data_IF_041859228378
#
_entry.id   IF_041859228378
#
_cell.length_a   1.000
_cell.length_b   1.000
_cell.length_c   1.000
_cell.angle_alpha   90.00
_cell.angle_beta   90.00
_cell.angle_gamma   90.00
#
_symmetry.space_group_name_H-M   'P 1'
#
loop_
_entity.id
_entity.type
_entity.pdbx_description
1 polymer ?
#
# COMPACT_ATOMS: atom_id res chain seq x y z
N UNK A 1 0.98 5.18 17.36
CA UNK A 1 0.63 4.89 18.99
C UNK A 1 1.41 3.18 18.77
N UNK A 2 1.41 2.75 19.92
CA UNK A 2 1.38 0.87 20.15
C UNK A 2 0.19 0.23 20.38
N UNK A 3 -0.37 -0.29 19.43
CA UNK A 3 -1.73 -1.20 19.27
C UNK A 3 -1.36 -2.23 20.62
N UNK A 4 -2.11 -2.32 21.75
CA UNK A 4 -1.84 -3.46 22.25
C UNK A 4 -1.65 -4.67 21.32
N UNK A 5 -1.22 -5.84 22.51
CA UNK A 5 -0.93 -7.10 21.63
C UNK A 5 -2.80 -7.80 21.44
N UNK A 6 -3.27 -8.43 20.26
CA UNK A 6 -4.60 -8.86 20.58
C UNK A 6 -5.61 -7.56 19.54
N UNK A 7 -5.57 -6.21 19.66
CA UNK A 7 -6.39 -5.08 19.35
C UNK A 7 -6.24 -5.04 17.70
N UNK A 8 -7.21 -4.77 17.07
CA UNK A 8 -7.22 -4.16 15.67
C UNK A 8 -5.62 -2.92 15.31
N UNK A 9 -4.77 -3.40 14.83
CA UNK A 9 -3.75 -1.84 14.58
C UNK A 9 -4.54 -1.12 13.88
N UNK A 10 -4.04 0.25 13.98
CA UNK A 10 -4.02 1.53 13.48
C UNK A 10 -4.79 1.86 12.02
N UNK A 11 -5.20 0.66 11.71
CA UNK A 11 -5.50 0.44 10.14
C UNK A 11 -6.96 -0.38 10.54
N UNK A 12 -7.98 -0.13 9.81
CA UNK A 12 -9.07 -0.82 9.93
C UNK A 12 -9.61 -1.57 8.53
N UNK A 13 -8.26 -1.53 7.16
CA UNK A 13 -8.11 -2.19 6.51
C UNK A 13 -6.79 -2.96 5.86
N UNK A 14 -7.08 -3.81 5.22
CA UNK A 14 -5.61 -4.34 4.47
C UNK A 14 -4.88 -3.45 2.95
N UNK A 15 -3.78 -2.72 3.45
CA UNK A 15 -3.28 -1.61 2.47
C UNK A 15 -2.95 -2.06 0.98
N UNK A 16 -2.74 -3.97 1.03
CA UNK A 16 -2.03 -4.14 0.06
C UNK A 16 -3.20 -4.64 -0.91
N UNK A 17 -4.64 -4.53 -0.41
CA UNK A 17 -5.16 -4.90 -1.12
C UNK A 17 -6.06 -3.84 -1.62
N UNK A 18 -6.19 -2.85 -0.98
CA UNK A 18 -7.48 -1.56 -0.16
C UNK A 18 -8.57 -2.16 0.46
N UNK A 19 -8.70 -3.24 1.18
CA UNK A 19 -9.66 -3.78 1.68
C UNK A 19 -9.91 -4.61 2.65
N UNK A 20 -11.17 -5.04 3.45
CA UNK A 20 -11.36 -6.36 4.32
C UNK A 20 -11.05 -7.26 3.95
N UNK A 21 -11.87 -7.74 2.43
CA UNK A 21 -12.02 -9.20 2.20
C UNK A 21 -11.38 -8.99 0.54
N UNK A 22 -11.04 -10.18 0.18
CA UNK A 22 -10.43 -10.08 -1.33
C UNK A 22 -11.21 -11.15 -2.41
N UNK A 23 -11.20 -10.34 -3.52
CA UNK A 23 -11.16 -11.56 -4.78
C UNK A 23 -10.60 -11.12 -5.47
N UNK A 24 -9.42 -11.30 -5.62
CA UNK A 24 -8.16 -11.07 -6.65
C UNK A 24 -7.88 -11.26 -8.21
N UNK A 25 -8.53 -10.44 -8.93
CA UNK A 25 -8.14 -10.61 -10.56
C UNK A 25 -7.61 -9.70 -11.32
N UNK A 26 -6.99 -10.01 -12.89
CA UNK A 26 -6.41 -9.51 -13.05
C UNK A 26 -5.02 -8.86 -12.79
N UNK A 27 -4.00 -9.12 -12.21
CA UNK A 27 -2.96 -8.78 -11.36
C UNK A 27 -1.66 -8.04 -12.62
N UNK A 28 -1.72 -6.73 -12.19
CA UNK A 28 -0.75 -6.49 -13.08
C UNK A 28 0.29 -5.80 -12.49
N UNK A 29 1.35 -5.37 -12.68
CA UNK A 29 2.91 -4.98 -12.23
C UNK A 29 3.25 -4.16 -13.40
N UNK A 30 3.44 -3.23 -13.08
CA UNK A 30 4.46 -1.98 -13.82
C UNK A 30 5.81 -2.17 -13.73
N UNK A 31 6.17 -1.95 -14.87
CA UNK A 31 8.10 -2.10 -15.00
C UNK A 31 8.34 -0.92 -13.69
N UNK A 32 9.73 -1.48 -12.70
CA UNK A 32 9.75 -0.24 -11.59
C UNK A 32 10.55 0.77 -12.54
N UNK A 33 10.26 2.59 -11.79
CA UNK A 33 11.21 3.03 -12.13
C UNK A 33 11.88 3.62 -10.88
N UNK A 34 13.17 3.00 -11.72
CA UNK A 34 14.40 3.30 -10.19
C UNK A 34 14.60 4.30 -10.47
N UNK A 35 14.98 4.78 -9.26
CA UNK A 35 16.24 6.03 -9.00
C UNK A 35 17.16 5.96 -7.77
N UNK A 36 18.35 5.71 -8.25
CA UNK A 36 19.22 5.39 -7.15
C UNK A 36 18.95 3.85 -6.41
N UNK A 37 18.79 4.32 -5.17
CA UNK A 37 18.06 3.45 -3.73
C UNK A 37 16.94 3.35 -3.45
N UNK A 38 16.11 4.04 -4.39
CA UNK A 38 14.27 4.20 -4.23
C UNK A 38 13.73 3.90 -5.93
N UNK A 39 12.67 3.31 -5.77
CA UNK A 39 11.71 2.89 -7.09
C UNK A 39 10.24 3.33 -6.87
N UNK A 40 9.73 3.30 -7.91
CA UNK A 40 7.86 3.43 -7.71
C UNK A 40 7.77 2.38 -8.49
N UNK A 41 6.57 1.98 -7.89
CA UNK A 41 5.96 0.90 -8.65
C UNK A 41 4.46 0.85 -8.70
N UNK A 42 3.86 1.08 -9.74
CA UNK A 42 2.44 0.78 -9.86
C UNK A 42 2.00 -0.82 -9.53
N UNK A 43 0.80 -1.10 -9.07
CA UNK A 43 0.13 -1.96 -8.99
C UNK A 43 -1.19 -2.12 -9.49
N UNK A 44 -2.03 -2.62 -10.34
CA UNK A 44 -3.04 -2.72 -10.29
C UNK A 44 -3.73 -3.90 -10.46
N UNK A 45 -5.37 -4.13 -10.23
CA UNK A 45 -5.70 -4.93 -10.15
C UNK A 45 -7.28 -5.16 -9.89
N UNK A 46 -8.28 -6.35 -10.04
CA UNK A 46 -9.67 -6.26 -9.66
C UNK A 46 -9.63 -6.52 -8.72
N UNK A 47 -10.31 -6.04 -7.72
CA UNK A 47 -10.90 -6.75 -5.99
C UNK A 47 -12.69 -7.03 -6.25
N UNK A 48 -12.89 -7.86 -5.91
CA UNK A 48 -14.29 -8.03 -5.97
C UNK A 48 -15.29 -7.29 -7.16
N UNK A 49 -14.66 -7.42 -8.39
CA UNK A 49 -14.98 -6.77 -9.42
C UNK A 49 -14.48 -5.36 -9.55
N UNK A 50 -14.23 -4.62 -8.95
CA UNK A 50 -13.60 -3.26 -8.67
C UNK A 50 -12.15 -3.20 -9.07
N UNK A 51 -11.79 -2.55 -9.72
CA UNK A 51 -10.77 -1.95 -10.49
C UNK A 51 -10.04 -0.88 -9.50
N UNK A 52 -9.18 -1.69 -9.06
CA UNK A 52 -7.90 -0.84 -8.24
C UNK A 52 -6.82 -0.50 -8.59
N UNK A 53 -6.15 0.73 -7.97
CA UNK A 53 -4.51 0.88 -8.52
C UNK A 53 -4.11 1.21 -6.88
N UNK A 54 -2.88 0.71 -7.18
CA UNK A 54 -2.29 1.25 -5.56
C UNK A 54 -0.84 1.88 -6.44
N UNK A 55 -0.22 2.37 -5.51
CA UNK A 55 1.65 2.75 -6.17
C UNK A 55 1.95 2.63 -4.78
N UNK A 56 3.41 1.97 -4.97
CA UNK A 56 4.34 1.55 -4.30
C UNK A 56 5.68 2.45 -4.27
N UNK A 57 6.13 2.21 -3.25
CA UNK A 57 6.91 3.33 -3.18
C UNK A 57 8.47 2.19 -2.15
N UNK A 58 9.43 2.00 -2.92
CA UNK A 58 10.05 1.33 -2.61
C UNK A 58 11.52 1.36 -2.49
N UNK A 59 12.06 0.82 -1.31
CA UNK A 59 13.77 1.39 -0.54
C UNK A 59 14.57 0.00 -0.94
N UNK A 60 15.64 0.37 -1.45
CA UNK A 60 16.90 -0.55 -1.28
C UNK A 60 17.51 -0.41 -0.30
N UNK A 61 17.50 -1.65 0.85
CA UNK A 61 18.18 -2.00 2.32
C UNK A 61 18.85 -2.73 2.16
N UNK A 62 20.16 -3.38 3.22
CA UNK A 62 20.62 -4.24 3.11
C UNK A 62 20.08 -5.72 1.96
N UNK A 63 21.09 -5.09 0.95
CA UNK A 63 20.85 -5.77 -0.27
C UNK A 63 19.30 -6.06 -0.85
N UNK A 64 18.09 -5.42 -0.69
CA UNK A 64 16.75 -6.08 -1.20
C UNK A 64 15.69 -4.91 -1.04
N UNK A 65 15.13 -4.99 -2.14
CA UNK A 65 13.96 -3.77 -2.17
C UNK A 65 12.76 -4.33 -0.97
N UNK A 66 12.89 -3.28 -0.10
CA UNK A 66 11.55 -3.31 0.61
C UNK A 66 10.44 -2.44 0.49
N UNK A 67 8.93 -2.48 0.18
CA UNK A 67 8.14 -1.37 0.89
C UNK A 67 8.21 -0.73 1.08
N UNK A 68 8.69 0.74 0.95
CA UNK A 68 7.91 2.05 1.88
C UNK A 68 7.24 2.48 2.10
N UNK A 69 6.71 2.80 1.36
CA UNK A 69 4.98 3.12 1.49
C UNK A 69 4.47 2.73 0.67
N UNK A 70 2.67 2.62 0.64
CA UNK A 70 1.40 2.16 -0.41
C UNK A 70 0.82 3.68 -0.20
N UNK A 71 0.01 3.80 -1.50
CA UNK A 71 -1.27 4.86 -1.48
C UNK A 71 -2.07 4.31 -2.90
N UNK A 72 -2.83 4.56 -2.40
CA UNK A 72 -4.19 5.09 -3.07
C UNK A 72 -4.75 6.46 -3.67
N UNK A 73 -4.77 6.63 -4.87
CA UNK A 73 -4.90 7.94 -5.29
C UNK A 73 -6.10 7.97 -6.06
N UNK A 74 -7.17 7.17 -5.66
CA UNK A 74 -8.71 7.35 -6.33
C UNK A 74 -9.16 8.63 -5.71
N UNK A 75 -10.13 8.79 -6.45
CA UNK A 75 -11.27 10.22 -6.43
C UNK A 75 -11.92 10.24 -4.96
N UNK A 76 -12.48 9.21 -4.56
CA UNK A 76 -13.13 8.93 -3.35
C UNK A 76 -12.72 8.99 -2.26
N UNK A 77 -11.69 8.77 -1.79
CA UNK A 77 -10.57 8.31 -0.72
C UNK A 77 -9.33 8.31 -0.81
N UNK A 78 -8.70 9.02 -1.00
CA UNK A 78 -7.07 8.92 -1.09
C UNK A 78 -6.55 8.79 0.38
N UNK A 79 -5.43 7.69 -0.04
CA UNK A 79 -4.99 7.60 1.46
C UNK A 79 -3.08 7.40 1.34
N UNK A 80 -2.39 7.53 1.96
CA UNK A 80 -0.97 6.86 1.58
C UNK A 80 -0.51 6.66 3.54
N UNK A 81 0.18 5.55 3.22
CA UNK A 81 0.35 4.67 4.34
C UNK A 81 0.83 5.52 5.73
N UNK A 82 2.17 5.87 5.25
CA UNK A 82 2.87 6.81 6.03
C UNK A 82 1.54 7.76 6.44
N UNK A 83 0.96 8.52 6.23
CA UNK A 83 -0.13 9.54 6.71
C UNK A 83 -1.17 8.69 7.68
N UNK A 84 -1.85 8.05 7.08
CA UNK A 84 -2.22 7.21 8.13
C UNK A 84 -1.54 6.75 9.59
N UNK A 85 -0.23 6.30 9.29
CA UNK A 85 0.43 5.93 10.74
C UNK A 85 0.66 7.77 11.33
N UNK A 86 1.32 8.35 10.83
CA UNK A 86 1.03 9.75 11.55
C UNK A 86 -0.31 10.25 12.32
N UNK A 87 -1.14 9.92 11.72
CA UNK A 87 -2.20 10.47 12.27
C UNK A 87 -2.80 9.60 13.55
N UNK A 88 -2.80 8.07 13.34
CA UNK A 88 -2.87 7.54 14.29
C UNK A 88 -2.31 7.56 15.51
N UNK A 89 -1.21 8.62 15.78
CA UNK A 89 -0.12 8.43 16.39
C UNK A 89 -0.19 9.98 16.82
N UNK A 90 -1.08 10.81 16.89
CA UNK A 90 -1.52 11.83 17.66
C UNK A 90 -2.58 11.76 18.72
#
# INVERSE_FOLDING_TARGET
>A
AKTPEGEIGALDFDPVIAGQDFKITDLKISTPKTSGASASVTVGFDNMDDPTVLYYSLVKEHGGWKVDDIESRGKDFPWKLSTLFEEAGE
#
